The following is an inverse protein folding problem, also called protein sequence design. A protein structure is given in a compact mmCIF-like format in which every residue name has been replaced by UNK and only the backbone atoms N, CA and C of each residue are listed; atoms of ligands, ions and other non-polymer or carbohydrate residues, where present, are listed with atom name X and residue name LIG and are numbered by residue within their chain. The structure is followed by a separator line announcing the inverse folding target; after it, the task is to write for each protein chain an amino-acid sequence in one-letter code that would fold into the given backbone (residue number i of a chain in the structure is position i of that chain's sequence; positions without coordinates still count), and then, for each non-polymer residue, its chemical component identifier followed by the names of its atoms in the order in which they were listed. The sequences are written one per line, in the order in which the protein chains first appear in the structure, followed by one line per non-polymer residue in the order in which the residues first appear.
data_IF_914946791177
#
_entry.id   IF_914946791177
#
_cell.length_a   1.000
_cell.length_b   1.000
_cell.length_c   1.000
_cell.angle_alpha   90.00
_cell.angle_beta   90.00
_cell.angle_gamma   90.00
#
_symmetry.space_group_name_H-M   'P 1'
#
loop_
_entity.id
_entity.type
_entity.pdbx_description
1 polymer ?
#
# COMPACT_ATOMS: atom_id res chain seq x y z
N UNK A 1 0.04 -16.94 6.44
CA UNK A 1 0.74 -15.88 7.10
C UNK A 1 0.24 -15.71 8.50
N UNK A 2 1.50 -15.31 9.16
CA UNK A 2 1.45 -15.06 10.85
C UNK A 2 2.98 -14.34 10.79
N UNK A 3 2.79 -13.57 11.50
CA UNK A 3 4.03 -12.83 12.48
C UNK A 3 4.91 -13.77 13.40
N UNK A 4 6.04 -14.26 13.04
CA UNK A 4 6.87 -15.07 13.89
C UNK A 4 7.30 -14.08 14.85
N UNK A 5 7.95 -13.24 14.88
CA UNK A 5 8.42 -12.24 15.77
C UNK A 5 8.35 -10.65 15.20
N UNK A 6 8.65 -10.10 16.68
CA UNK A 6 8.68 -8.89 16.40
C UNK A 6 10.43 -7.97 17.01
N UNK A 7 10.67 -7.35 16.53
CA UNK A 7 12.17 -6.63 16.81
C UNK A 7 11.98 -5.16 16.86
N UNK A 8 12.08 -4.40 17.98
CA UNK A 8 11.43 -2.99 18.36
C UNK A 8 13.20 -2.42 19.23
N UNK A 9 13.82 -0.97 18.24
CA UNK A 9 14.97 -0.21 19.19
C UNK A 9 14.57 0.87 18.90
N UNK A 10 14.67 1.95 19.79
CA UNK A 10 14.61 2.98 20.44
C UNK A 10 13.03 3.91 20.05
N UNK A 11 12.21 2.86 19.91
CA UNK A 11 10.96 3.06 19.86
C UNK A 11 9.96 3.37 20.92
N UNK A 12 9.34 4.34 21.35
CA UNK A 12 8.36 5.20 22.59
C UNK A 12 9.30 4.39 23.98
N UNK A 13 8.76 3.08 24.54
CA UNK A 13 8.93 2.77 26.07
C UNK A 13 10.52 2.27 25.41
N UNK A 14 10.79 1.30 24.26
CA UNK A 14 11.59 0.83 23.87
C UNK A 14 12.60 1.18 23.61
N UNK A 15 13.89 1.54 24.55
CA UNK A 15 15.57 2.26 24.46
C UNK A 15 16.10 1.14 23.72
N UNK A 16 16.44 -0.02 24.44
CA UNK A 16 17.56 -1.04 23.34
C UNK A 16 16.76 -1.49 22.82
N UNK A 17 17.11 -2.36 21.93
CA UNK A 17 17.20 -3.55 20.94
C UNK A 17 16.27 -4.96 21.69
N UNK A 18 14.75 -4.60 21.49
CA UNK A 18 14.14 -5.77 22.13
C UNK A 18 13.36 -6.54 21.17
N UNK A 19 13.87 -7.92 21.33
CA UNK A 19 13.41 -8.92 20.49
C UNK A 19 12.60 -9.77 21.00
N UNK A 20 11.40 -10.41 20.81
CA UNK A 20 10.69 -11.02 20.96
C UNK A 20 11.16 -12.66 20.89
N UNK A 21 10.53 -13.92 21.76
CA UNK A 21 10.14 -14.79 21.20
C UNK A 21 9.59 -15.39 20.14
N UNK A 22 9.76 -16.16 19.14
CA UNK A 22 9.03 -16.95 18.18
C UNK A 22 7.70 -16.83 18.83
N UNK A 23 6.49 -16.33 18.12
CA UNK A 23 5.25 -16.27 18.10
C UNK A 23 5.08 -17.74 17.63
N UNK A 24 3.75 -18.59 18.48
CA UNK A 24 2.63 -19.00 17.93
C UNK A 24 2.01 -18.63 16.72
N UNK A 25 1.49 -19.71 15.47
CA UNK A 25 0.89 -18.95 14.71
C UNK A 25 -0.82 -19.01 14.92
N UNK A 26 -1.27 -19.80 16.48
CA UNK A 26 -2.38 -19.54 17.10
C UNK A 26 -2.86 -18.16 17.76
N UNK A 27 -2.59 -17.97 19.50
CA UNK A 27 -3.18 -17.24 19.71
C UNK A 27 -1.70 -17.11 20.88
N UNK A 28 -1.20 -15.96 21.02
CA UNK A 28 -0.51 -15.06 21.50
C UNK A 28 -0.95 -14.13 22.95
N UNK A 29 -0.26 -14.27 23.92
CA UNK A 29 -0.29 -13.18 24.85
C UNK A 29 0.83 -12.04 25.60
N UNK A 30 0.35 -11.05 25.34
CA UNK A 30 1.43 -9.86 25.74
C UNK A 30 0.28 -9.23 27.68
N UNK A 31 1.70 -9.84 28.36
CA UNK A 31 0.93 -9.43 29.71
C UNK A 31 2.12 -8.60 30.46
N UNK A 32 1.91 -7.72 31.55
CA UNK A 32 2.96 -7.47 32.30
C UNK A 32 2.40 -6.02 32.90
N UNK A 33 2.78 -5.20 33.70
CA UNK A 33 2.54 -4.37 34.54
C UNK A 33 1.79 -3.22 33.80
N UNK A 34 0.67 -1.89 35.11
CA UNK A 34 0.30 -1.03 34.28
C UNK A 34 1.90 -0.38 33.77
N UNK A 35 2.01 0.64 32.37
CA UNK A 35 3.49 1.55 32.24
C UNK A 35 4.61 0.60 31.69
N UNK A 36 4.54 -1.39 31.61
CA UNK A 36 5.54 -1.45 31.56
C UNK A 36 5.61 -1.76 29.75
N UNK A 37 4.65 -0.74 29.01
CA UNK A 37 5.06 -0.28 27.65
C UNK A 37 4.39 -1.60 26.02
N UNK A 38 2.99 -2.20 27.07
CA UNK A 38 2.45 -3.06 26.17
C UNK A 38 1.86 -2.52 25.27
N UNK A 39 1.20 -1.57 25.45
CA UNK A 39 0.26 -0.50 24.56
C UNK A 39 1.20 -0.20 23.47
N UNK A 40 2.79 0.74 23.99
CA UNK A 40 3.65 0.62 23.08
C UNK A 40 4.40 -0.30 22.03
N UNK A 41 4.39 -1.58 22.27
CA UNK A 41 4.71 -2.98 21.94
C UNK A 41 3.34 -2.97 20.44
N UNK A 42 2.21 -2.71 21.07
CA UNK A 42 1.25 -2.69 19.74
C UNK A 42 1.13 -1.53 19.03
N UNK A 43 1.65 -0.41 19.51
CA UNK A 43 1.72 0.47 18.51
C UNK A 43 2.80 0.14 18.14
N UNK A 44 3.70 -0.66 18.61
CA UNK A 44 5.12 -0.73 17.26
C UNK A 44 4.59 -1.77 15.95
N UNK A 45 4.10 -2.70 16.29
CA UNK A 45 3.49 -3.34 15.23
C UNK A 45 2.55 -2.60 14.32
N UNK A 46 1.75 -2.06 14.83
CA UNK A 46 0.83 -1.08 13.81
C UNK A 46 1.61 0.09 12.84
N UNK A 47 2.62 0.54 13.28
CA UNK A 47 3.63 1.56 13.02
C UNK A 47 4.33 1.04 11.65
N UNK A 48 4.62 -0.25 11.81
CA UNK A 48 4.95 -1.01 10.43
C UNK A 48 3.86 -1.84 9.11
N UNK A 49 2.68 -1.97 10.29
CA UNK A 49 1.68 -2.47 9.30
C UNK A 49 0.80 -1.39 8.57
N UNK A 50 0.58 -0.24 9.34
CA UNK A 50 -0.94 0.60 9.24
C UNK A 50 0.01 2.14 8.41
N UNK A 51 -1.20 2.16 7.44
CA UNK A 51 -1.05 3.69 7.01
C UNK A 51 -1.36 4.81 7.55
N UNK A 52 -1.39 4.79 9.11
CA UNK A 52 -2.21 5.80 9.24
C UNK A 52 -0.73 6.82 9.93
N UNK A 53 0.68 6.14 9.49
CA UNK A 53 1.79 7.02 10.40
C UNK A 53 2.63 7.90 8.95
N UNK A 54 1.83 7.18 7.93
CA UNK A 54 2.44 8.06 6.70
C UNK A 54 3.03 9.60 6.77
N UNK A 55 1.62 10.18 7.07
CA UNK A 55 1.89 11.62 7.08
C UNK A 55 2.36 12.35 8.45
N UNK A 56 2.82 11.83 9.37
CA UNK A 56 3.42 12.58 10.63
C UNK A 56 3.96 13.95 10.28
N UNK A 57 3.70 14.96 11.36
CA UNK A 57 4.31 15.94 11.59
C UNK A 57 5.96 16.23 12.52
N UNK A 58 6.65 16.41 12.35
CA UNK A 58 7.94 16.92 12.97
C UNK A 58 7.68 16.59 14.35
N UNK A 59 7.06 16.92 15.17
CA UNK A 59 6.67 16.30 16.49
C UNK A 59 5.77 15.44 16.89
N UNK A 60 5.05 14.78 15.93
CA UNK A 60 4.76 13.20 15.67
C UNK A 60 5.65 12.25 15.95
N UNK A 61 6.49 12.63 14.66
CA UNK A 61 7.71 11.49 14.56
C UNK A 61 8.36 11.80 15.99
N UNK A 62 8.98 12.87 16.54
CA UNK A 62 9.36 13.05 18.10
C UNK A 62 8.92 12.30 18.94
N UNK A 63 7.98 12.14 19.18
CA UNK A 63 6.72 11.62 19.99
C UNK A 63 6.68 9.62 19.72
N UNK A 64 7.14 9.18 19.04
CA UNK A 64 7.32 7.78 18.37
C UNK A 64 9.46 7.65 19.04
N UNK A 65 9.98 8.22 18.65
CA UNK A 65 11.08 8.00 19.72
C UNK A 65 11.50 8.12 20.84
N UNK A 66 12.26 6.94 21.66
CA UNK A 66 12.29 6.90 23.10
C UNK A 66 12.96 8.57 23.75
N UNK A 67 12.36 8.98 24.39
CA UNK A 67 12.57 9.82 25.14
C UNK A 67 12.52 9.81 26.66
N UNK A 68 13.78 9.85 27.17
CA UNK A 68 14.28 9.33 28.30
C UNK A 68 14.88 10.51 28.93
N UNK A 69 15.33 10.68 30.54
CA UNK A 69 15.88 12.06 31.08
C UNK A 69 16.52 12.35 30.83
N UNK A 70 18.09 12.23 30.44
CA UNK A 70 19.14 12.06 29.91
C UNK A 70 19.53 11.57 28.09
N UNK A 71 18.91 11.00 27.59
CA UNK A 71 19.42 10.57 25.90
C UNK A 71 18.03 10.38 25.44
N UNK A 72 17.92 11.31 24.15
CA UNK A 72 16.82 10.92 23.60
C UNK A 72 17.77 10.35 22.11
N UNK A 73 17.09 9.00 21.35
CA UNK A 73 17.36 8.47 20.36
C UNK A 73 17.06 9.24 18.71
N UNK A 74 18.33 9.35 18.03
CA UNK A 74 18.24 9.78 16.34
C UNK A 74 17.34 9.54 15.75
N UNK A 75 17.45 7.78 16.05
CA UNK A 75 15.90 7.06 15.57
C UNK A 75 16.06 6.13 16.04
N UNK A 76 14.70 5.59 15.39
CA UNK A 76 13.94 4.06 16.09
C UNK A 76 13.55 2.98 15.04
N UNK A 77 13.63 2.09 15.13
CA UNK A 77 12.69 0.82 14.19
C UNK A 77 11.90 -0.13 14.85
N UNK A 78 10.86 -0.62 14.08
CA UNK A 78 10.83 -1.87 14.25
C UNK A 78 10.66 -2.52 13.06
N UNK A 79 11.13 -3.98 13.20
CA UNK A 79 11.34 -5.18 12.20
C UNK A 79 10.23 -6.01 12.67
N UNK A 80 9.22 -6.82 11.59
CA UNK A 80 8.17 -7.87 11.93
C UNK A 80 8.89 -8.99 11.12
N UNK A 81 8.97 -9.81 11.46
CA UNK A 81 9.12 -11.26 10.50
C UNK A 81 8.34 -11.81 10.76
N UNK A 82 8.04 -12.40 9.06
CA UNK A 82 6.67 -12.97 8.82
C UNK A 82 7.07 -14.53 8.52
N UNK A 83 6.24 -15.50 8.57
CA UNK A 83 5.78 -16.49 7.97
C UNK A 83 5.00 -16.47 6.56
N UNK A 84 5.59 -16.68 5.38
CA UNK A 84 5.19 -16.44 4.27
C UNK A 84 5.07 -17.83 3.66
N UNK A 85 4.79 -18.99 3.70
CA UNK A 85 4.89 -19.74 4.12
C UNK A 85 3.45 -19.96 2.79
N UNK A 86 2.26 -19.55 2.58
CA UNK A 86 0.90 -19.18 2.02
C UNK A 86 1.74 -17.97 0.57
N UNK A 87 2.94 -17.55 0.41
CA UNK A 87 2.98 -16.51 -0.64
C UNK A 87 2.27 -15.12 -0.68
N UNK A 88 1.72 -14.96 0.87
CA UNK A 88 0.35 -13.77 0.52
C UNK A 88 1.79 -12.36 -0.04
N UNK A 89 3.13 -12.09 0.52
CA UNK A 89 3.61 -11.59 -0.01
C UNK A 89 4.44 -11.94 -1.04
N UNK A 90 4.28 -11.10 -2.70
CA UNK A 90 4.60 -11.91 -3.73
C UNK A 90 6.41 -11.94 -3.60
N UNK A 91 7.00 -12.54 -2.97
CA UNK A 91 7.80 -12.50 -2.57
C UNK A 91 9.14 -14.46 -2.59
N UNK A 92 9.92 -15.06 -3.20
CA UNK A 92 10.21 -15.76 -3.26
C UNK A 92 10.98 -17.31 -2.52
N UNK A 93 10.37 -16.21 -0.83
CA UNK A 93 10.92 -17.00 0.68
C UNK A 93 9.69 -17.12 1.35
N UNK A 94 9.79 -18.54 2.35
CA UNK A 94 9.05 -18.56 3.28
C UNK A 94 9.12 -17.82 4.52
N UNK A 95 9.93 -16.54 4.70
CA UNK A 95 10.21 -16.01 5.84
C UNK A 95 10.77 -14.78 4.83
N UNK A 96 9.82 -13.86 5.58
CA UNK A 96 10.38 -12.57 4.98
C UNK A 96 9.87 -11.45 6.05
N UNK A 97 11.32 -10.65 6.20
CA UNK A 97 11.66 -9.22 7.53
C UNK A 97 11.02 -8.06 7.16
N UNK A 98 10.40 -7.25 7.51
CA UNK A 98 10.05 -5.81 7.04
C UNK A 98 10.45 -5.03 8.41
N UNK A 99 10.64 -4.62 7.85
CA UNK A 99 11.82 -2.93 9.08
C UNK A 99 11.08 -1.81 8.06
N UNK A 100 10.67 -0.72 9.06
CA UNK A 100 10.15 0.45 9.26
C UNK A 100 11.31 1.25 9.98
N UNK A 101 12.17 2.40 9.73
CA UNK A 101 13.10 2.85 10.91
C UNK A 101 12.26 4.53 10.61
N UNK A 102 12.01 5.15 11.54
CA UNK A 102 11.70 6.34 11.92
C UNK A 102 12.82 7.23 12.12
N UNK A 103 13.34 8.36 11.58
CA UNK A 103 13.67 9.31 12.05
C UNK A 103 13.44 10.98 11.69
N UNK A 104 14.00 11.61 12.37
CA UNK A 104 13.51 13.26 12.63
C UNK A 104 12.99 14.00 11.21
N UNK A 105 13.75 13.49 10.00
CA UNK A 105 13.59 14.22 8.94
C UNK A 105 12.48 12.57 7.75
N UNK A 106 13.01 11.69 7.73
CA UNK A 106 12.45 10.46 7.01
C UNK A 106 12.05 9.49 7.87
N UNK A 107 11.15 8.62 6.67
CA UNK A 107 11.13 7.11 7.08
C UNK A 107 11.79 6.66 6.00
N UNK A 108 12.67 5.36 6.72
CA UNK A 108 13.44 4.06 5.64
C UNK A 108 13.06 2.89 5.85
N UNK A 109 12.43 2.27 5.10
CA UNK A 109 11.67 0.79 4.84
C UNK A 109 12.99 0.01 4.04
N UNK A 110 12.91 -1.59 4.93
CA UNK A 110 13.72 -2.61 4.32
C UNK A 110 12.82 -3.78 4.36
N UNK A 111 12.88 -4.09 3.13
CA UNK A 111 12.85 -5.83 2.74
C UNK A 111 13.89 -6.60 2.70
N UNK A 112 14.10 -7.77 4.04
CA UNK A 112 15.13 -8.53 4.05
C UNK A 112 16.45 -7.87 4.32
N UNK A 113 16.25 -6.72 4.63
CA UNK A 113 17.79 -5.91 4.67
C UNK A 113 17.90 -5.54 3.55
N UNK A 114 17.45 -5.28 2.54
CA UNK A 114 17.28 -4.62 1.26
C UNK A 114 16.42 -3.62 1.07
N UNK A 115 16.92 -1.95 0.83
CA UNK A 115 16.04 -0.64 0.87
C UNK A 115 14.59 -0.88 -0.25
N UNK A 116 13.87 -0.82 0.56
CA UNK A 116 12.89 -1.07 -0.74
C UNK A 116 11.78 0.80 -0.57
N UNK A 117 11.10 0.79 -1.35
CA UNK A 117 10.48 2.13 -1.76
C UNK A 117 9.39 2.30 -0.37
N UNK A 118 8.46 3.33 0.28
CA UNK A 118 7.53 3.62 0.53
C UNK A 118 6.40 2.86 0.03
N UNK A 119 5.78 2.85 -1.04
CA UNK A 119 5.01 2.82 -2.32
C UNK A 119 4.86 1.03 -2.55
N UNK A 120 6.14 0.62 -2.66
CA UNK A 120 6.47 -0.98 -3.10
C UNK A 120 6.20 -1.40 -1.75
N UNK A 121 6.45 -1.22 -0.42
CA UNK A 121 5.91 -1.33 0.68
C UNK A 121 4.37 -1.17 1.19
N UNK A 122 3.41 -0.85 0.53
CA UNK A 122 1.89 -0.37 1.20
C UNK A 122 1.30 -1.51 0.17
N UNK A 123 2.28 -1.82 -1.53
CA UNK A 123 1.31 -2.60 -2.36
C UNK A 123 2.01 -3.98 -1.89
N UNK A 124 2.67 -4.33 -1.05
CA UNK A 124 3.12 -6.02 -0.52
C UNK A 124 2.56 -5.90 0.70
N UNK A 125 2.14 -5.31 1.64
CA UNK A 125 1.38 -4.94 2.40
C UNK A 125 -0.41 -5.12 2.28
N UNK A 126 -0.72 -4.48 1.27
CA UNK A 126 -2.05 -4.74 0.58
C UNK A 126 -2.09 -5.75 0.24
N UNK A 127 -1.45 -6.71 -0.74
CA UNK A 127 -1.08 -8.05 -1.32
C UNK A 127 -1.37 -8.91 0.04
N UNK A 128 -0.46 -8.78 0.52
CA UNK A 128 -0.45 -9.50 2.22
C UNK A 128 -2.26 -9.44 2.87
N UNK A 129 -3.26 -8.54 2.98
CA UNK A 129 -4.13 -8.01 3.21
C UNK A 129 -4.08 -7.16 4.41
N UNK A 130 -3.09 -6.63 4.55
CA UNK A 130 -3.39 -5.23 5.22
C UNK A 130 -3.89 -4.16 4.83
N UNK A 131 -4.93 -4.56 3.85
CA UNK A 131 -5.70 -3.49 3.61
C UNK A 131 -6.27 -1.97 4.18
N UNK A 132 -5.99 -0.94 3.77
CA UNK A 132 -6.51 0.32 3.84
C UNK A 132 -8.00 0.41 4.64
N UNK A 133 -8.44 -0.06 3.06
CA UNK A 133 -10.22 -0.44 3.58
C UNK A 133 -10.71 -1.80 4.47
N UNK A 134 -9.66 -2.01 4.54
CA UNK A 134 -9.93 -3.41 5.60
C UNK A 134 -9.30 -3.64 7.06
N UNK A 135 -9.54 -2.52 8.00
CA UNK A 135 -8.36 -2.32 9.00
C UNK A 135 -8.81 -3.44 10.35
N UNK A 136 -9.33 -4.71 9.97
CA UNK A 136 -9.69 -5.52 10.98
C UNK A 136 -8.68 -6.05 11.58
N UNK A 137 -7.40 -6.21 10.74
CA UNK A 137 -6.13 -6.60 11.80
C UNK A 137 -5.66 -6.04 12.47
N UNK A 138 -6.00 -5.02 13.41
CA UNK A 138 -5.88 -4.54 14.26
C UNK A 138 -7.01 -3.71 15.15
N UNK A 139 -7.57 -4.63 16.21
CA UNK A 139 -9.12 -3.75 16.83
C UNK A 139 -8.37 -3.22 18.27
N UNK A 140 -8.57 -1.59 18.46
CA UNK A 140 -8.15 -0.84 19.69
C UNK A 140 -9.10 -0.90 20.65
N UNK A 141 -8.95 -0.84 22.12
CA UNK A 141 -9.62 -0.97 23.06
C UNK A 141 -10.40 0.61 22.92
N UNK A 142 -11.83 0.45 23.00
CA UNK A 142 -12.90 1.46 23.36
C UNK A 142 -13.09 2.02 21.98
N UNK A 143 -13.05 1.44 20.75
CA UNK A 143 -13.64 1.64 19.56
C UNK A 143 -14.79 0.21 19.33
N UNK A 144 -15.66 0.57 19.95
CA UNK A 144 -16.77 -0.38 19.73
C UNK A 144 -16.68 -0.87 18.45
N UNK A 145 -17.10 -2.34 18.65
CA UNK A 145 -17.31 -3.36 17.25
C UNK A 145 -18.63 -2.68 15.96
N UNK A 146 -19.34 -2.48 17.34
CA UNK A 146 -20.38 -1.82 16.51
C UNK A 146 -20.41 -0.12 15.70
N UNK A 147 -19.58 0.81 16.57
CA UNK A 147 -19.49 2.13 15.76
C UNK A 147 -18.17 1.63 14.58
N UNK A 148 -17.41 0.65 14.39
CA UNK A 148 -16.83 0.48 13.25
C UNK A 148 -17.25 -0.18 12.40
N UNK A 149 -18.46 -0.80 12.24
CA UNK A 149 -19.45 -1.78 11.37
C UNK A 149 -20.09 -0.40 10.91
N UNK A 150 -20.31 0.37 11.35
CA UNK A 150 -21.41 1.59 10.81
C UNK A 150 -20.42 2.34 9.61
N UNK A 151 -19.18 2.50 10.04
CA UNK A 151 -18.24 3.67 9.78
C UNK A 151 -17.66 2.46 8.23
N UNK A 152 -17.64 1.08 8.49
CA UNK A 152 -16.88 0.33 7.39
C UNK A 152 -17.96 0.30 6.80
N UNK A 153 -19.27 0.10 6.58
CA UNK A 153 -20.38 -0.12 5.63
C UNK A 153 -20.22 1.06 5.15
N UNK A 154 -20.28 2.24 5.68
CA UNK A 154 -20.13 3.43 5.12
C UNK A 154 -19.37 3.73 4.41
N UNK A 155 -18.06 3.34 4.61
CA UNK A 155 -16.79 3.83 3.92
C UNK A 155 -16.53 2.83 2.45
N UNK A 156 -16.90 1.17 2.95
CA UNK A 156 -16.51 0.18 1.90
C UNK A 156 -18.51 0.98 0.76
N UNK A 157 -19.12 1.48 1.05
CA UNK A 157 -20.68 1.87 0.60
C UNK A 157 -20.11 2.95 -0.32
N UNK A 158 -19.39 4.14 0.04
CA UNK A 158 -18.56 4.97 -0.43
C UNK A 158 -17.41 4.07 -1.77
N UNK A 159 -16.84 3.67 -1.16
CA UNK A 159 -15.24 2.75 -1.90
C UNK A 159 -15.81 1.81 -3.07
N UNK A 160 -17.19 1.22 -3.46
CA UNK A 160 -17.92 0.91 -4.55
C UNK A 160 -18.44 1.99 -5.38
N UNK A 161 -19.35 3.07 -4.58
CA UNK A 161 -19.79 4.32 -5.59
C UNK A 161 -18.84 4.51 -6.19
N UNK A 162 -16.97 4.49 -5.74
CA UNK A 162 -16.03 5.57 -6.12
C UNK A 162 -15.83 4.52 -7.41
N UNK A 163 -15.98 2.84 -7.61
CA UNK A 163 -15.09 2.16 -8.51
C UNK A 163 -16.58 1.74 -9.51
N UNK A 164 -17.45 2.02 -8.84
CA UNK A 164 -18.87 2.34 -10.21
C UNK A 164 -18.65 3.41 -11.07
N UNK A 165 -18.10 4.54 -10.16
CA UNK A 165 -18.09 5.87 -11.41
C UNK A 165 -17.04 5.85 -11.83
N UNK A 166 -16.19 5.39 -11.37
CA UNK A 166 -14.53 5.52 -12.02
C UNK A 166 -15.04 3.99 -13.39
N UNK A 167 -15.67 3.24 -13.47
CA UNK A 167 -15.93 2.26 -14.16
C UNK A 167 -16.83 2.57 -15.41
N UNK A 168 -17.81 3.65 -15.14
CA UNK A 168 -18.74 3.91 -15.66
C UNK A 168 -17.73 4.84 -16.59
N UNK A 169 -17.15 5.85 -16.14
CA UNK A 169 -16.42 6.62 -16.76
C UNK A 169 -14.98 5.86 -17.71
N UNK A 170 -14.65 4.87 -17.91
CA UNK A 170 -13.77 4.12 -18.63
C UNK A 170 -14.76 3.85 -19.55
N UNK A 171 -15.90 2.71 -19.24
CA UNK A 171 -17.25 2.72 -20.23
C UNK A 171 -17.10 3.96 -21.06
N UNK A 172 -17.34 5.18 -20.98
CA UNK A 172 -17.64 6.40 -21.81
C UNK A 172 -16.40 6.80 -22.37
N UNK A 173 -15.64 6.91 -21.86
CA UNK A 173 -14.23 6.58 -22.51
C UNK A 173 -14.01 5.89 -23.89
N UNK A 174 -14.52 4.67 -23.25
CA UNK A 174 -14.23 3.57 -24.08
C UNK A 174 -15.17 4.13 -25.36
N UNK A 175 -16.48 4.01 -25.31
CA UNK A 175 -17.01 4.40 -26.11
C UNK A 175 -17.50 5.42 -26.86
N UNK A 176 -16.83 6.45 -26.54
CA UNK A 176 -16.35 8.10 -27.49
C UNK A 176 -15.17 7.60 -28.48
N UNK A 177 -13.92 6.36 -27.70
CA UNK A 177 -12.68 5.87 -28.32
C UNK A 177 -13.34 5.14 -29.89
N UNK A 178 -14.19 4.39 -29.81
CA UNK A 178 -15.14 3.42 -30.55
C UNK A 178 -15.99 4.39 -31.22
N UNK A 179 -16.25 5.25 -31.07
CA UNK A 179 -17.37 6.34 -32.04
C UNK A 179 -16.12 6.59 -33.32
N UNK A 180 -14.98 7.73 -32.02
CA UNK A 180 -13.77 7.84 -33.28
C UNK A 180 -13.22 7.03 -34.31
N UNK A 181 -13.31 5.78 -34.10
CA UNK A 181 -12.41 4.54 -34.82
C UNK A 181 -13.70 4.94 -35.91
N UNK A 182 -14.70 4.51 -35.78
CA UNK A 182 -16.13 4.35 -36.21
C UNK A 182 -15.98 5.64 -37.52
N UNK A 183 -15.67 6.40 -37.18
CA UNK A 183 -16.16 8.02 -37.72
C UNK A 183 -15.21 8.32 -38.55
N UNK A 184 -13.47 7.50 -37.93
CA UNK A 184 -12.66 7.34 -39.59
C UNK A 184 -12.62 6.31 -40.13
N UNK A 185 -13.71 5.52 -39.94
CA UNK A 185 -13.90 4.40 -40.78
C UNK A 185 -14.42 5.09 -42.28
N UNK A 186 -15.36 5.53 -42.73
CA UNK A 186 -15.44 6.18 -43.84
C UNK A 186 -14.43 7.32 -44.23
N UNK A 187 -13.04 7.52 -43.71
CA UNK A 187 -12.62 8.28 -43.88
C UNK A 187 -11.73 7.34 -45.01
N UNK A 188 -11.09 6.34 -44.10
CA UNK A 188 -10.10 5.59 -44.70
C UNK A 188 -10.91 5.01 -46.22
N UNK A 189 -12.48 4.27 -46.25
CA UNK A 189 -12.62 3.87 -47.66
C UNK A 189 -12.74 5.05 -48.11
N UNK A 190 -13.02 6.04 -47.99
CA UNK A 190 -13.15 7.31 -49.11
C UNK A 190 -11.59 7.32 -49.72
N UNK A 191 -10.91 7.68 -48.69
CA UNK A 191 -8.84 7.74 -49.35
C UNK A 191 -8.85 6.56 -50.00
N UNK A 192 -9.06 4.97 -49.86
CA UNK A 192 -9.29 4.26 -50.49
C UNK A 192 -9.73 4.70 -51.90
N UNK A 193 -10.68 4.45 -52.30
CA UNK A 193 -11.46 5.12 -53.41
C UNK A 193 -11.03 5.84 -53.95
N UNK A 194 -10.56 7.16 -53.47
CA UNK A 194 -9.93 8.24 -54.07
C UNK A 194 -8.92 7.92 -54.90
N UNK A 195 -8.12 6.69 -53.91
CA UNK A 195 -6.69 6.97 -54.97
C UNK A 195 -6.68 5.61 -56.10
N UNK A 196 -8.00 4.96 -56.08
CA UNK A 196 -8.40 4.30 -57.12
C UNK A 196 -9.25 5.28 -57.97
N UNK A 197 -9.26 6.20 -58.37
CA UNK A 197 -9.78 7.13 -59.20
C UNK A 197 -8.34 7.48 -60.18
N UNK A 198 -8.12 6.69 -61.54
CA UNK A 198 -7.08 7.13 -62.02
C UNK A 198 -7.64 8.21 -62.84
N UNK A 199 -6.52 9.38 -62.98
CA UNK A 199 -7.21 10.39 -64.25
C UNK A 199 -6.71 10.09 -65.18
N UNK A 200 -7.91 9.55 -66.31
CA UNK A 200 -7.98 9.84 -67.63
C UNK A 200 -7.39 10.94 -68.24
N UNK A 201 -5.82 10.21 -68.83
CA UNK A 201 -5.17 11.45 -69.42
C UNK A 201 -5.83 11.18 -70.79
N UNK A 202 -6.83 11.88 -71.15
CA UNK A 202 -6.80 12.53 -72.77
C UNK A 202 -6.24 13.58 -73.68
N UNK A 203 -4.98 13.19 -74.32
CA UNK A 203 -4.27 14.11 -75.21
C UNK A 203 -2.71 13.73 -74.72
N UNK A 204 -2.23 12.97 -75.24
CA UNK A 204 -0.97 12.92 -76.14
C UNK A 204 -0.83 12.43 -77.57
N UNK A 205 -0.44 13.61 -78.53
CA UNK A 205 -0.45 13.53 -79.92
C UNK A 205 0.72 12.71 -80.31
N UNK A 206 0.20 11.49 -81.53
CA UNK A 206 1.22 10.68 -82.16
C UNK A 206 2.34 11.06 -82.37
N UNK A 207 3.81 10.57 -82.35
CA UNK A 207 4.53 10.98 -83.18
C UNK A 207 4.96 10.12 -84.47
N UNK A 208 5.03 10.13 -85.41
CA UNK A 208 5.81 9.41 -86.76
C UNK A 208 7.46 10.24 -86.31
#
# INVERSE_FOLDING_TARGET
MYIKKVVVEGFKSYREEISTEPFSPKVNVVVGANGSGKSNFFHAIRFVLSDMFQNLRSEDRGALLHEGADISVLSAFVEIVFDNSDNRIPVEKKVVRLRRTVASKKDEYYLDGKHISKTEVMNLLENAGFSRSNPYYVVQQGKTLEANLDQTVRDGAKDLEQLMSSRSMHLAKQEECMKKIRDLGPFVENWIRGQLATPQWEGAPSVI
#
